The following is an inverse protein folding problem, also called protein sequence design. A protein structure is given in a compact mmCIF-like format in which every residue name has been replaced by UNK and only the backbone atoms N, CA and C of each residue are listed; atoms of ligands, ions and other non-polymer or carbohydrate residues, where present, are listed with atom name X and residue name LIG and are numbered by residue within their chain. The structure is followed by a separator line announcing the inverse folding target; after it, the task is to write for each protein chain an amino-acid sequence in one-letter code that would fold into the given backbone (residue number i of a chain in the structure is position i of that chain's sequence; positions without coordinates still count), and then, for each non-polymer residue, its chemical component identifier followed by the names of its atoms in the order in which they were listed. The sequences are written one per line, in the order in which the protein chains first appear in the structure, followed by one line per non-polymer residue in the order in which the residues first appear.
data_IF_628190782480
#
_entry.id   IF_628190782480
#
_cell.length_a   1.000
_cell.length_b   1.000
_cell.length_c   1.000
_cell.angle_alpha   90.00
_cell.angle_beta   90.00
_cell.angle_gamma   90.00
#
_symmetry.space_group_name_H-M   'P 1'
#
loop_
_entity.id
_entity.type
_entity.pdbx_description
1 polymer ?
#
# COMPACT_ATOMS: atom_id res chain seq x y z
N UNK A 1 -15.61 -5.81 -1.41
CA UNK A 1 -16.39 -4.18 -1.17
C UNK A 1 -17.32 -4.17 -2.01
N UNK A 2 -18.54 -3.66 -0.78
CA UNK A 2 -19.96 -4.19 -0.96
C UNK A 2 -20.26 -3.48 -2.80
N UNK A 3 -21.18 -3.66 -3.02
CA UNK A 3 -22.06 -3.37 -4.41
C UNK A 3 -22.12 -1.62 -3.93
N UNK A 4 -22.66 -1.54 -2.99
CA UNK A 4 -22.74 -0.36 -2.55
C UNK A 4 -22.01 0.73 -2.14
N UNK A 5 -21.00 0.25 -2.48
CA UNK A 5 -19.56 1.16 -2.19
C UNK A 5 -19.41 2.84 -3.00
N UNK A 6 -20.05 2.50 -4.15
CA UNK A 6 -20.52 3.83 -4.98
C UNK A 6 -21.48 4.84 -4.18
N UNK A 7 -22.32 4.62 -3.65
CA UNK A 7 -23.47 4.94 -3.56
C UNK A 7 -23.13 5.86 -1.79
N UNK A 8 -22.89 4.58 -1.16
CA UNK A 8 -21.88 5.43 -0.16
C UNK A 8 -21.02 6.28 -0.24
N UNK A 9 -19.75 6.50 -1.18
CA UNK A 9 -19.31 7.29 -1.31
C UNK A 9 -19.71 9.08 -1.90
N UNK A 10 -20.52 8.54 -2.51
CA UNK A 10 -21.35 10.21 -3.16
C UNK A 10 -22.33 10.69 -1.98
N UNK A 11 -23.12 9.55 -1.19
CA UNK A 11 -23.89 10.13 -0.48
C UNK A 11 -23.65 10.56 0.85
N UNK A 12 -22.01 10.45 1.93
CA UNK A 12 -21.31 10.84 2.48
C UNK A 12 -20.26 11.45 1.83
N UNK A 13 -20.22 11.75 0.79
CA UNK A 13 -19.33 12.62 0.23
C UNK A 13 -17.79 12.71 0.82
N UNK A 14 -17.19 10.93 0.46
CA UNK A 14 -16.06 10.61 0.99
C UNK A 14 -15.21 11.14 0.16
N UNK A 15 -13.93 11.50 0.47
CA UNK A 15 -12.35 12.13 -1.00
C UNK A 15 -11.81 10.95 -0.25
N UNK A 16 -11.44 10.24 1.02
CA UNK A 16 -10.42 9.11 0.89
C UNK A 16 -10.82 7.78 1.57
N UNK A 17 -10.82 6.64 0.89
CA UNK A 17 -10.58 5.36 1.91
C UNK A 17 -9.04 4.61 1.75
N UNK A 18 -9.16 4.32 3.21
CA UNK A 18 -8.06 3.59 3.87
C UNK A 18 -8.25 2.27 3.93
N UNK A 19 -7.72 1.08 3.09
CA UNK A 19 -7.28 0.03 3.62
C UNK A 19 -6.20 -0.73 4.25
N UNK A 20 -5.97 -1.07 5.67
CA UNK A 20 -5.41 -1.24 6.51
C UNK A 20 -5.38 -2.60 6.94
N UNK A 21 -4.61 -3.73 6.95
CA UNK A 21 -3.80 -4.25 5.84
C UNK A 21 -4.29 -4.70 3.81
N UNK A 22 -3.78 -4.23 3.14
CA UNK A 22 -4.06 -4.84 2.26
C UNK A 22 -4.08 -6.46 1.99
N UNK A 23 -2.99 -6.74 2.40
CA UNK A 23 -2.27 -8.14 2.25
C UNK A 23 -2.84 -9.15 3.55
N UNK A 24 -3.00 -8.47 4.61
CA UNK A 24 -3.24 -9.65 5.68
C UNK A 24 -4.06 -10.44 5.95
N UNK A 25 -5.31 -9.78 5.50
CA UNK A 25 -6.48 -11.06 5.32
C UNK A 25 -6.29 -12.15 4.18
N UNK A 26 -5.44 -11.76 3.06
CA UNK A 26 -5.57 -12.77 2.15
C UNK A 26 -4.45 -14.07 2.59
N UNK A 27 -3.35 -13.28 3.37
CA UNK A 27 -2.44 -14.57 4.28
C UNK A 27 -3.14 -15.02 5.00
N UNK A 28 -3.79 -15.19 6.11
CA UNK A 28 -4.52 -15.71 6.81
C UNK A 28 -5.23 -16.37 6.03
N UNK A 29 -6.27 -16.05 5.45
CA UNK A 29 -7.58 -17.30 5.04
C UNK A 29 -7.06 -18.32 3.80
N UNK A 30 -6.03 -18.35 3.10
CA UNK A 30 -5.15 -19.11 1.83
C UNK A 30 -4.52 -19.44 2.22
N UNK A 31 -3.69 -20.73 2.74
CA UNK A 31 -2.74 -20.97 3.72
C UNK A 31 -1.88 -22.10 2.45
N UNK A 32 -0.41 -21.94 2.14
CA UNK A 32 -0.01 -23.00 1.61
C UNK A 32 0.07 -22.42 -0.14
N UNK A 33 1.08 -23.26 -0.32
CA UNK A 33 1.38 -22.88 -2.16
C UNK A 33 0.48 -23.18 -2.95
N UNK A 34 -0.12 -24.15 -2.88
CA UNK A 34 -1.27 -24.82 -3.65
C UNK A 34 -3.00 -23.92 -3.85
N UNK A 35 -2.57 -23.10 -2.75
CA UNK A 35 -3.73 -21.62 -3.01
C UNK A 35 -3.31 -20.56 -3.21
N UNK A 36 -1.92 -20.84 -3.96
CA UNK A 36 -1.25 -19.27 -4.29
C UNK A 36 -2.33 -18.61 -5.87
N UNK A 37 -2.32 -19.14 -6.23
CA UNK A 37 -2.95 -19.09 -7.72
C UNK A 37 -4.39 -18.16 -7.17
N UNK A 38 -5.34 -19.15 -6.33
CA UNK A 38 -6.53 -18.24 -6.00
C UNK A 38 -6.46 -17.12 -4.72
N UNK A 39 -5.20 -16.81 -4.13
CA UNK A 39 -5.08 -15.83 -3.31
C UNK A 39 -4.63 -14.52 -4.63
N UNK A 40 -4.17 -14.74 -5.38
CA UNK A 40 -3.16 -13.49 -6.73
C UNK A 40 -4.41 -13.38 -7.39
N UNK A 41 -5.49 -14.21 -7.64
CA UNK A 41 -6.96 -13.62 -8.02
C UNK A 41 -7.88 -12.81 -7.44
N UNK A 42 -8.18 -13.32 -6.10
CA UNK A 42 -8.73 -12.80 -5.30
C UNK A 42 -7.99 -10.98 -5.17
N UNK A 43 -6.50 -11.03 -4.71
CA UNK A 43 -5.75 -9.66 -4.69
C UNK A 43 -6.45 -9.29 -5.61
N UNK A 44 -6.19 -9.22 -7.20
CA UNK A 44 -6.19 -8.45 -8.80
C UNK A 44 -7.37 -8.14 -8.45
N UNK A 45 -8.89 -9.13 -8.03
CA UNK A 45 -10.27 -8.48 -8.74
C UNK A 45 -10.53 -7.44 -7.20
N UNK A 46 -9.56 -7.65 -6.55
CA UNK A 46 -9.69 -6.17 -4.99
C UNK A 46 -9.29 -5.34 -5.06
N UNK A 47 -7.79 -4.98 -5.89
CA UNK A 47 -7.45 -4.28 -6.38
C UNK A 47 -7.83 -3.12 -7.46
N UNK A 48 -8.28 -4.20 -8.17
CA UNK A 48 -9.76 -3.88 -9.76
C UNK A 48 -10.47 -2.94 -8.63
N UNK A 49 -11.00 -3.82 -7.80
CA UNK A 49 -12.43 -2.59 -7.49
C UNK A 49 -11.85 -1.20 -6.58
N UNK A 50 -10.81 -1.78 -6.33
CA UNK A 50 -10.52 -0.15 -5.36
C UNK A 50 -10.01 1.27 -6.49
N UNK A 51 -8.91 0.48 -7.47
CA UNK A 51 -8.77 1.92 -8.49
C UNK A 51 -10.04 1.88 -9.44
N UNK A 52 -10.97 1.13 -9.78
CA UNK A 52 -12.37 1.58 -10.12
C UNK A 52 -12.89 2.63 -9.53
N UNK A 53 -13.02 2.51 -8.37
CA UNK A 53 -13.63 3.27 -7.17
C UNK A 53 -13.29 4.64 -7.05
N UNK A 54 -11.74 4.49 -6.79
CA UNK A 54 -10.94 5.40 -6.98
C UNK A 54 -11.27 6.72 -8.25
N UNK A 55 -11.08 5.77 -9.54
CA UNK A 55 -11.27 6.37 -10.42
C UNK A 55 -13.08 7.23 -11.10
N UNK A 56 -13.84 6.06 -10.58
CA UNK A 56 -14.87 6.49 -10.58
C UNK A 56 -15.85 7.78 -9.70
N UNK A 57 -15.36 7.80 -8.39
CA UNK A 57 -16.09 8.87 -7.89
C UNK A 57 -15.21 9.61 -7.40
N UNK A 58 -13.96 9.74 -8.25
CA UNK A 58 -12.75 10.65 -8.27
C UNK A 58 -11.87 11.10 -6.57
N UNK A 59 -11.48 10.24 -5.75
CA UNK A 59 -11.47 9.67 -4.58
C UNK A 59 -9.89 9.50 -4.39
N UNK A 60 -9.00 9.30 -3.29
CA UNK A 60 -7.66 9.19 -2.90
C UNK A 60 -8.46 7.60 -2.21
N UNK A 61 -7.45 6.47 -2.76
CA UNK A 61 -7.39 5.08 -2.06
C UNK A 61 -5.77 4.66 -1.55
N UNK A 62 -5.94 4.82 -0.30
CA UNK A 62 -4.56 4.47 0.37
C UNK A 62 -4.92 3.04 0.97
N UNK A 63 -3.91 2.48 0.45
CA UNK A 63 -3.26 1.24 0.83
C UNK A 63 -2.00 1.27 1.59
N UNK A 64 -2.26 0.05 3.52
CA UNK A 64 -0.70 0.04 3.67
C UNK A 64 -0.69 -1.69 3.08
N UNK A 65 0.40 -1.92 3.30
CA UNK A 65 1.05 -3.04 2.63
C UNK A 65 1.89 -3.72 3.92
N UNK A 66 2.07 -4.99 4.18
CA UNK A 66 3.44 -5.80 5.30
C UNK A 66 4.57 -6.11 3.90
N UNK A 67 5.55 -6.25 4.60
CA UNK A 67 6.98 -6.77 3.85
C UNK A 67 7.19 -7.77 4.56
N UNK A 68 8.10 -8.31 3.33
CA UNK A 68 9.12 -9.66 3.69
C UNK A 68 10.04 -9.19 3.83
N UNK A 69 11.30 -10.35 4.56
CA UNK A 69 12.45 -10.26 4.28
C UNK A 69 12.90 -11.23 2.86
N UNK A 70 14.00 -10.75 1.91
CA UNK A 70 14.11 -11.62 1.07
C UNK A 70 16.06 -12.32 1.23
N UNK A 71 15.90 -13.62 2.03
CA UNK A 71 16.96 -13.97 2.23
C UNK A 71 18.07 -14.06 1.17
N UNK A 72 17.66 -14.49 0.07
CA UNK A 72 18.52 -14.19 -1.35
C UNK A 72 18.93 -13.26 -1.43
N UNK A 73 18.52 -11.88 -0.55
CA UNK A 73 19.42 -10.83 -1.41
C UNK A 73 20.64 -10.31 -0.18
N UNK A 74 22.24 -10.83 -0.66
CA UNK A 74 23.29 -10.65 0.36
C UNK A 74 23.94 -8.86 0.58
N UNK A 75 23.50 -7.77 -0.38
CA UNK A 75 23.41 -6.95 -0.24
C UNK A 75 22.63 -5.83 -0.49
N UNK A 76 22.45 -4.96 0.17
CA UNK A 76 20.99 -3.87 0.33
C UNK A 76 20.19 -4.05 1.08
N UNK A 77 19.24 -3.04 0.74
CA UNK A 77 17.51 -3.76 1.43
C UNK A 77 17.30 -5.04 1.18
N UNK A 78 17.04 -6.18 2.19
CA UNK A 78 16.71 -7.34 2.20
C UNK A 78 14.91 -7.50 2.07
N UNK A 79 14.17 -6.50 2.54
CA UNK A 79 13.10 -5.91 2.40
C UNK A 79 12.40 -6.05 1.29
N UNK A 80 11.19 -7.06 0.95
CA UNK A 80 10.44 -7.20 -0.42
C UNK A 80 9.00 -6.93 0.04
N UNK A 81 7.94 -5.82 -0.82
CA UNK A 81 6.84 -5.71 -0.53
C UNK A 81 5.71 -6.88 -0.55
N UNK A 82 4.72 -7.52 0.23
CA UNK A 82 3.84 -8.48 -0.14
C UNK A 82 2.87 -8.19 -1.47
N UNK A 83 2.79 -9.30 -1.80
CA UNK A 83 1.93 -9.50 -3.01
C UNK A 83 2.00 -9.54 -4.34
N UNK A 84 2.93 -9.00 -4.62
CA UNK A 84 4.09 -9.57 -5.66
C UNK A 84 3.22 -8.74 -7.36
N UNK A 85 3.77 -8.89 -8.25
CA UNK A 85 3.49 -8.19 -9.88
C UNK A 85 1.94 -7.69 -9.69
N UNK A 86 1.10 -8.20 -9.12
CA UNK A 86 -0.47 -7.69 -9.03
C UNK A 86 -0.14 -6.54 -8.18
N UNK A 87 0.40 -6.59 -6.94
CA UNK A 87 0.10 -5.21 -6.06
C UNK A 87 1.26 -3.98 -7.12
N UNK A 88 2.33 -4.46 -7.17
CA UNK A 88 3.18 -3.66 -8.19
C UNK A 88 2.77 -2.84 -8.86
N UNK A 89 1.95 -3.70 -9.97
CA UNK A 89 1.29 -3.10 -11.35
C UNK A 89 0.33 -2.46 -10.96
N UNK A 90 -0.90 -2.81 -9.85
CA UNK A 90 -2.18 -2.52 -9.55
C UNK A 90 -2.08 -0.75 -9.35
N UNK A 91 -1.11 -0.52 -8.16
CA UNK A 91 -0.59 0.33 -7.65
C UNK A 91 0.23 1.59 -8.39
N UNK A 92 -0.84 2.92 -8.29
CA UNK A 92 -0.10 3.70 -9.07
C UNK A 92 1.16 4.40 -8.58
N UNK A 93 1.12 4.91 -7.19
CA UNK A 93 2.12 5.42 -6.44
C UNK A 93 2.42 4.43 -5.08
N UNK A 94 3.63 4.28 -4.74
CA UNK A 94 4.89 3.18 -3.76
C UNK A 94 5.48 4.22 -3.03
N UNK A 95 5.33 4.34 -1.78
CA UNK A 95 5.95 4.77 -0.64
C UNK A 95 6.54 3.39 -0.21
N UNK A 96 7.68 3.22 0.14
CA UNK A 96 8.45 2.26 1.03
C UNK A 96 9.02 3.60 2.51
N UNK A 97 8.43 3.34 3.78
CA UNK A 97 8.42 3.68 4.63
C UNK A 97 9.40 2.93 5.57
N UNK A 98 10.17 3.26 5.99
CA UNK A 98 11.68 2.48 6.97
C UNK A 98 12.22 3.34 8.04
N UNK A 99 12.17 2.91 9.43
CA UNK A 99 12.90 3.54 9.99
C UNK A 99 14.43 3.94 10.07
N UNK A 100 15.13 4.97 10.42
CA UNK A 100 16.09 5.85 10.38
C UNK A 100 16.69 5.75 11.41
N UNK A 101 17.49 6.55 11.85
CA UNK A 101 17.94 6.87 12.81
C UNK A 101 17.38 7.75 14.14
N UNK A 102 17.28 7.52 15.45
CA UNK A 102 16.98 8.19 16.73
C UNK A 102 15.05 7.88 16.40
N UNK A 103 14.37 8.97 16.19
CA UNK A 103 13.01 8.83 15.79
C UNK A 103 12.82 9.41 14.58
N UNK A 104 13.25 9.68 13.66
CA UNK A 104 13.32 9.49 12.07
C UNK A 104 12.93 8.68 11.50
N UNK A 105 12.28 8.84 10.53
CA UNK A 105 11.27 7.82 9.72
C UNK A 105 11.65 8.17 8.18
N UNK A 106 12.11 7.41 6.91
CA UNK A 106 12.34 8.02 5.75
C UNK A 106 10.79 7.48 4.93
N UNK A 107 10.19 8.30 3.96
CA UNK A 107 9.70 7.64 2.99
C UNK A 107 10.16 7.95 1.62
N UNK A 108 10.47 6.42 1.24
CA UNK A 108 11.11 6.47 -0.21
C UNK A 108 9.47 6.80 -1.36
N UNK A 109 10.18 7.16 -2.24
CA UNK A 109 9.02 7.16 -3.40
C UNK A 109 10.00 6.11 -4.00
N UNK A 110 9.63 4.40 -4.46
CA UNK A 110 9.44 4.31 -4.84
C UNK A 110 9.22 3.52 -6.48
N UNK A 111 8.03 4.23 -6.80
CA UNK A 111 7.51 4.50 -8.10
C UNK A 111 6.59 5.40 -8.26
N UNK A 112 6.13 6.28 -9.13
CA UNK A 112 5.02 6.79 -9.75
C UNK A 112 5.32 7.17 -10.88
N UNK A 113 3.98 7.43 -11.74
CA UNK A 113 4.17 7.55 -13.05
C UNK A 113 4.11 9.05 -13.43
N UNK A 114 4.35 10.32 -12.41
CA UNK A 114 4.16 11.29 -12.22
C UNK A 114 5.17 12.13 -11.65
N UNK A 115 6.12 11.66 -10.55
CA UNK A 115 6.79 12.05 -9.89
C UNK A 115 7.94 11.55 -9.82
N UNK A 116 9.02 12.17 -10.16
CA UNK A 116 10.91 11.94 -9.73
C UNK A 116 11.13 10.78 -8.53
N UNK A 117 11.97 10.52 -8.45
CA UNK A 117 12.58 9.49 -7.64
C UNK A 117 13.19 10.24 -6.22
N UNK A 118 12.57 9.86 -5.22
CA UNK A 118 13.17 10.90 -4.08
C UNK A 118 12.82 10.30 -2.90
N UNK A 119 13.03 10.75 -1.17
CA UNK A 119 13.08 10.60 -0.28
C UNK A 119 12.76 11.81 0.67
N UNK A 120 11.88 11.70 1.53
CA UNK A 120 11.80 12.75 2.75
C UNK A 120 11.89 12.09 4.28
N UNK A 121 12.49 12.82 4.72
CA UNK A 121 12.70 12.43 5.86
C UNK A 121 11.71 12.82 6.95
N UNK A 122 10.89 12.01 8.16
CA UNK A 122 10.11 12.57 8.88
C UNK A 122 10.18 12.15 10.60
N UNK A 123 9.51 12.97 11.59
CA UNK A 123 9.01 12.14 12.68
C UNK A 123 7.51 11.55 12.72
N UNK A 124 7.82 10.85 13.43
CA UNK A 124 5.69 10.19 14.14
C UNK A 124 6.17 10.78 15.98
N UNK A 125 5.47 11.61 16.18
CA UNK A 125 5.46 12.43 17.52
C UNK A 125 4.06 11.74 18.05
N UNK A 126 3.22 12.42 19.28
CA UNK A 126 2.00 12.28 19.67
C UNK A 126 1.18 13.37 19.55
N UNK A 127 1.68 14.12 18.01
CA UNK A 127 0.99 14.79 17.65
C UNK A 127 0.84 14.12 16.06
N UNK A 128 1.25 13.45 15.68
CA UNK A 128 0.86 12.81 14.48
C UNK A 128 2.70 12.40 13.53
N UNK A 129 2.11 12.64 12.34
CA UNK A 129 3.60 12.78 11.56
C UNK A 129 3.90 14.42 11.54
N UNK A 130 5.21 14.52 11.49
CA UNK A 130 5.60 15.50 11.84
C UNK A 130 6.87 15.83 10.97
N UNK A 131 7.13 17.45 10.60
CA UNK A 131 8.32 17.58 9.65
C UNK A 131 9.96 17.50 10.65
N UNK A 132 10.86 16.89 9.80
CA UNK A 132 11.92 17.51 10.35
C UNK A 132 12.29 18.89 10.42
N UNK A 133 11.79 19.37 11.29
CA UNK A 133 12.81 21.07 11.99
C UNK A 133 14.09 20.96 11.39
N UNK A 134 14.79 22.14 10.63
CA UNK A 134 16.10 22.36 10.26
C UNK A 134 16.69 22.20 11.57
#
# INVERSE_FOLDING_TARGET
MPDNANEIVKEKHINLIIVHSLTSQFRSEIVGRGTLAERQQKLNKHMRTLAKLAETCNITVLVTNQVMERPDILFGDPTAPVGGNIVGHASKTRLYLRKSKEDKRVAKLVDSPSLPDGEAVYRVTEKGIEDIDE
#
